data_IF_724341549921
#
_entry.id   IF_724341549921
#
_cell.length_a   1.000
_cell.length_b   1.000
_cell.length_c   1.000
_cell.angle_alpha   90.00
_cell.angle_beta   90.00
_cell.angle_gamma   90.00
#
_symmetry.space_group_name_H-M   'P 1'
#
loop_
_entity.id
_entity.type
_entity.pdbx_description
1 polymer ?
#
# COMPACT_ATOMS: atom_id res chain seq x y z
N UNK A 1 0.05 -12.92 1.55
CA UNK A 1 -0.72 -11.77 1.83
C UNK A 1 0.02 -10.32 1.55
N UNK A 2 -0.81 -9.50 0.67
CA UNK A 2 -0.17 -8.38 0.11
C UNK A 2 -0.78 -7.53 0.84
N UNK A 3 -0.28 -6.03 1.48
CA UNK A 3 -0.67 -4.86 1.80
C UNK A 3 -0.08 -3.63 1.57
N UNK A 4 -1.03 -2.48 1.05
CA UNK A 4 -0.67 -1.23 0.56
C UNK A 4 -0.79 -0.66 1.80
N UNK A 5 0.61 0.30 1.78
CA UNK A 5 1.11 0.90 3.07
C UNK A 5 1.22 2.83 2.52
N UNK A 6 0.65 3.28 3.39
CA UNK A 6 0.36 4.70 3.20
C UNK A 6 0.68 5.03 4.71
N UNK A 7 1.40 6.51 5.00
CA UNK A 7 1.58 6.89 6.15
C UNK A 7 0.42 7.84 6.54
N UNK A 8 -0.80 6.98 6.85
CA UNK A 8 -1.83 7.10 8.24
C UNK A 8 -2.48 6.55 8.78
N UNK A 9 -3.35 6.79 9.26
CA UNK A 9 -4.21 5.87 10.44
C UNK A 9 -4.75 4.56 9.60
N UNK A 10 -5.16 4.19 8.60
CA UNK A 10 -5.79 3.11 8.00
C UNK A 10 -4.06 2.15 8.03
N UNK A 11 -3.19 2.95 7.06
CA UNK A 11 -2.23 2.61 6.91
C UNK A 11 -1.77 1.83 8.14
N UNK A 12 -1.52 2.22 9.34
CA UNK A 12 -0.75 1.92 10.54
C UNK A 12 -1.92 0.41 10.82
N UNK A 13 -3.57 1.18 10.82
CA UNK A 13 -4.14 -0.57 11.12
C UNK A 13 -3.82 -1.44 10.61
N UNK A 14 -3.80 -1.17 8.93
CA UNK A 14 -3.27 -2.27 7.95
C UNK A 14 -2.48 -3.38 8.25
N UNK A 15 -1.49 -2.35 8.83
CA UNK A 15 0.14 -3.05 9.31
C UNK A 15 0.00 -3.20 10.50
N UNK A 16 -0.47 -3.19 11.42
CA UNK A 16 -1.06 -3.96 12.82
C UNK A 16 -1.77 -5.79 12.46
N UNK A 17 -2.95 -4.99 11.68
CA UNK A 17 -3.98 -6.59 11.18
C UNK A 17 -2.94 -7.50 10.60
N UNK A 18 -2.20 -6.83 9.38
CA UNK A 18 -1.16 -7.94 8.80
C UNK A 18 -0.37 -8.39 9.74
N UNK A 19 0.36 -7.66 10.85
CA UNK A 19 1.15 -8.93 11.34
C UNK A 19 0.38 -9.59 12.90
N UNK A 20 -0.74 -9.22 12.88
CA UNK A 20 -1.67 -10.30 13.87
C UNK A 20 -1.90 -11.68 12.77
N UNK A 21 -2.12 -11.08 11.58
CA UNK A 21 -2.24 -12.50 10.67
C UNK A 21 -1.12 -13.37 10.23
N UNK A 22 -0.66 -12.55 10.49
CA UNK A 22 1.21 -13.39 9.90
C UNK A 22 1.76 -14.20 11.23
N UNK A 23 1.29 -13.54 12.35
CA UNK A 23 1.66 -14.33 13.48
C UNK A 23 0.47 -15.44 13.44
N UNK A 24 -0.30 -15.55 13.37
CA UNK A 24 -1.51 -16.44 13.73
C UNK A 24 -1.46 -17.47 12.07
N UNK A 25 -1.41 -17.48 11.29
CA UNK A 25 -1.28 -18.02 10.22
C UNK A 25 0.00 -18.43 9.53
N UNK A 26 1.07 -17.91 10.05
CA UNK A 26 2.39 -18.49 9.44
C UNK A 26 2.06 -17.78 7.77
N UNK A 27 1.46 -16.85 7.82
CA UNK A 27 1.60 -16.61 6.12
C UNK A 27 2.60 -15.25 5.68
N UNK A 28 3.33 -15.63 4.47
CA UNK A 28 4.45 -14.61 3.90
C UNK A 28 3.52 -13.57 3.56
N UNK A 29 4.18 -12.64 4.16
CA UNK A 29 3.53 -11.01 4.03
C UNK A 29 4.14 -10.20 2.87
N UNK A 30 3.81 -9.72 1.98
CA UNK A 30 4.85 -8.69 1.16
C UNK A 30 3.73 -6.87 1.39
N UNK A 31 4.72 -5.89 1.73
CA UNK A 31 4.04 -4.53 2.03
C UNK A 31 4.52 -3.97 1.12
N UNK A 32 3.78 -2.85 0.39
CA UNK A 32 3.81 -2.39 -1.11
C UNK A 32 3.68 -0.91 -0.57
N UNK A 33 4.16 0.21 -0.64
CA UNK A 33 4.29 1.57 -0.49
C UNK A 33 4.17 1.88 -1.97
N UNK A 34 3.28 2.88 -2.66
CA UNK A 34 3.10 3.71 -3.55
C UNK A 34 3.80 5.00 -3.83
N UNK A 35 4.83 5.31 -4.40
CA UNK A 35 5.38 7.15 -4.93
C UNK A 35 4.71 7.02 -6.05
N UNK A 36 3.93 8.34 -5.60
CA UNK A 36 3.11 9.44 -7.11
C UNK A 36 4.28 9.95 -7.55
N UNK A 37 3.62 9.98 -9.25
CA UNK A 37 4.87 10.99 -9.92
C UNK A 37 3.97 12.39 -10.27
N UNK A 38 4.89 13.21 -10.02
CA UNK A 38 4.74 14.49 -11.12
C UNK A 38 4.56 13.93 -12.54
N UNK A 39 4.11 14.64 -13.84
CA UNK A 39 4.25 14.74 -14.72
C UNK A 39 6.08 15.34 -14.80
N UNK A 40 6.80 14.50 -15.69
CA UNK A 40 8.05 15.26 -15.74
C UNK A 40 8.53 14.74 -17.37
N UNK A 41 8.98 15.97 -18.17
CA UNK A 41 9.20 16.06 -19.33
C UNK A 41 9.95 17.26 -19.94
N UNK A 42 10.36 17.80 -20.88
CA UNK A 42 11.43 18.46 -21.41
C UNK A 42 10.30 20.05 -21.40
N UNK A 43 9.24 20.58 -21.21
CA UNK A 43 8.37 21.90 -20.84
C UNK A 43 8.38 21.24 -18.79
N UNK A 44 8.97 20.69 -17.97
CA UNK A 44 8.74 20.32 -16.64
C UNK A 44 10.55 20.53 -16.72
N UNK A 45 11.02 21.63 -16.08
CA UNK A 45 12.28 22.09 -14.90
C UNK A 45 12.55 20.88 -14.43
N UNK A 46 14.12 21.08 -14.12
CA UNK A 46 14.25 19.56 -13.49
C UNK A 46 14.13 19.46 -11.97
N UNK A 47 13.24 20.72 -11.17
CA UNK A 47 12.22 20.56 -10.55
C UNK A 47 11.38 19.57 -10.24
N UNK A 48 10.91 19.16 -11.05
CA UNK A 48 10.17 17.49 -11.51
C UNK A 48 10.70 16.44 -11.36
N UNK A 49 12.05 16.52 -11.45
CA UNK A 49 12.72 14.87 -11.02
C UNK A 49 13.24 15.21 -9.63
N UNK A 50 13.42 16.20 -9.29
CA UNK A 50 13.98 16.70 -7.78
C UNK A 50 12.67 15.65 -6.93
N UNK A 51 11.21 16.30 -7.00
CA UNK A 51 10.24 16.26 -6.52
C UNK A 51 9.92 15.05 -6.83
N UNK A 52 10.17 14.34 -7.54
CA UNK A 52 9.44 12.86 -7.79
C UNK A 52 10.88 11.95 -6.71
N UNK A 53 12.20 11.91 -6.89
CA UNK A 53 12.88 11.33 -6.19
C UNK A 53 12.23 11.71 -4.68
N UNK A 54 12.21 12.99 -4.12
CA UNK A 54 11.95 13.30 -2.60
C UNK A 54 10.75 12.38 -1.90
N UNK A 55 9.63 12.48 -3.13
CA UNK A 55 8.82 11.49 -2.68
C UNK A 55 8.93 9.78 -2.86
N UNK A 56 9.61 9.46 -3.70
CA UNK A 56 9.92 8.23 -3.47
C UNK A 56 10.79 7.65 -2.42
N UNK A 57 11.95 8.56 -2.01
CA UNK A 57 12.77 8.65 -0.90
C UNK A 57 11.98 9.02 0.41
N UNK A 58 10.40 9.78 0.86
CA UNK A 58 9.70 9.46 1.62
C UNK A 58 8.77 8.36 1.39
N UNK A 59 8.19 7.75 0.89
CA UNK A 59 8.16 6.60 0.75
C UNK A 59 8.70 5.02 0.65
N UNK A 60 10.00 5.34 0.66
CA UNK A 60 10.66 4.41 1.27
C UNK A 60 10.96 4.32 2.89
N UNK A 61 11.00 5.63 3.24
CA UNK A 61 11.07 5.46 4.74
C UNK A 61 9.83 4.97 5.07
N UNK A 62 9.05 5.87 4.74
CA UNK A 62 7.41 4.77 5.04
C UNK A 62 7.21 3.43 5.04
N UNK A 63 7.75 3.11 4.37
CA UNK A 63 8.42 1.22 4.55
C UNK A 63 9.23 1.35 5.75
N UNK A 64 10.53 2.14 6.06
CA UNK A 64 10.70 1.47 7.18
C UNK A 64 10.35 1.58 8.48
N UNK A 65 9.46 2.34 8.96
CA UNK A 65 8.03 2.89 10.00
C UNK A 65 7.80 1.77 9.60
N UNK A 66 6.98 0.89 8.76
CA UNK A 66 6.57 -0.19 8.68
C UNK A 66 7.28 -1.50 8.85
N UNK A 67 8.23 -1.39 8.46
CA UNK A 67 8.91 -2.63 9.27
C UNK A 67 9.55 -2.74 10.47
N UNK A 68 9.54 -1.38 11.31
CA UNK A 68 9.81 -1.66 12.60
C UNK A 68 8.40 -1.78 13.10
N UNK A 69 6.88 -1.63 12.99
CA UNK A 69 5.41 -1.55 13.90
C UNK A 69 5.70 -3.09 13.19
N UNK A 70 5.76 -3.63 12.45
CA UNK A 70 5.60 -5.57 11.85
C UNK A 70 6.73 -6.50 13.10
N UNK A 71 7.57 -5.37 13.06
CA UNK A 71 8.63 -6.37 14.54
C UNK A 71 9.65 -7.20 13.83
N UNK A 72 9.28 -8.39 14.71
CA UNK A 72 9.76 -9.95 13.96
C UNK A 72 8.76 -10.40 13.10
N UNK A 73 7.89 -10.32 12.67
CA UNK A 73 6.81 -10.14 11.16
C UNK A 73 8.26 -9.81 10.11
N UNK A 74 8.46 -8.64 10.64
CA UNK A 74 9.56 -8.24 9.38
C UNK A 74 10.45 -9.07 8.60
N UNK A 75 10.98 -9.91 9.63
CA UNK A 75 11.97 -10.94 9.27
C UNK A 75 11.71 -11.79 7.55
N UNK A 76 10.93 -12.14 8.02
CA UNK A 76 9.94 -12.68 6.76
C UNK A 76 9.10 -12.13 5.79
N UNK A 77 9.48 -10.91 5.93
CA UNK A 77 7.77 -9.66 4.81
C UNK A 77 8.83 -9.25 3.95
N UNK A 78 8.54 -9.69 2.41
CA UNK A 78 8.84 -8.61 1.65
C UNK A 78 8.17 -6.98 1.44
N UNK A 79 9.41 -6.22 1.61
CA UNK A 79 8.82 -4.56 0.98
C UNK A 79 9.33 -4.18 -0.46
N UNK A 80 8.42 -3.43 -0.89
CA UNK A 80 8.34 -2.92 -2.12
C UNK A 80 8.11 -1.57 -2.70
N UNK A 81 9.04 -1.08 -2.99
CA UNK A 81 8.26 0.80 -3.21
C UNK A 81 7.98 0.34 -5.12
N UNK A 82 6.69 0.67 -5.37
CA UNK A 82 6.20 0.91 -6.62
C UNK A 82 6.34 2.59 -6.94
N UNK A 83 6.18 2.81 -8.43
CA UNK A 83 5.80 4.09 -8.56
C UNK A 83 4.69 4.12 -9.76
N UNK A 84 4.14 5.06 -8.80
CA UNK A 84 2.76 4.99 -9.77
C UNK A 84 2.72 5.58 -11.03
N UNK A 85 2.10 4.58 -12.17
CA UNK A 85 2.50 4.77 -13.24
C UNK A 85 3.53 4.39 -14.05
N UNK A 86 4.23 3.53 -13.11
CA UNK A 86 4.85 2.48 -13.98
C UNK A 86 4.78 1.27 -13.94
N UNK A 87 5.57 0.21 -14.46
CA UNK A 87 5.79 -1.13 -14.85
C UNK A 87 6.23 -1.78 -13.49
N UNK A 88 6.12 -2.33 -12.73
CA UNK A 88 4.46 -3.21 -12.69
C UNK A 88 3.79 -2.17 -11.89
N UNK A 89 2.81 -1.87 -12.55
CA UNK A 89 1.69 -1.55 -11.79
C UNK A 89 1.24 -2.22 -10.48
N UNK A 90 0.75 -1.50 -9.55
CA UNK A 90 -0.25 -2.35 -8.23
C UNK A 90 -1.00 -3.34 -8.78
N UNK A 91 -1.83 -3.38 -9.34
CA UNK A 91 -2.72 -4.80 -10.32
C UNK A 91 -1.65 -5.91 -10.88
N UNK A 92 -1.14 -5.50 -11.50
CA UNK A 92 0.08 -6.57 -12.32
C UNK A 92 0.87 -7.04 -11.27
N UNK A 93 1.38 -6.25 -10.41
CA UNK A 93 2.48 -6.71 -9.34
C UNK A 93 1.16 -7.89 -8.45
N UNK A 94 0.56 -7.27 -8.08
CA UNK A 94 -0.93 -8.29 -7.25
C UNK A 94 -1.45 -9.54 -7.76
N UNK A 95 -1.08 -9.03 -9.31
CA UNK A 95 -1.50 -11.22 -10.39
C UNK A 95 -0.79 -11.59 -10.21
N UNK A 96 0.82 -11.00 -10.84
CA UNK A 96 2.19 -11.92 -10.78
C UNK A 96 2.20 -12.34 -9.06
N UNK A 97 2.20 -11.80 -8.19
CA UNK A 97 2.35 -12.60 -6.88
C UNK A 97 1.75 -13.87 -6.54
N UNK A 98 0.33 -13.66 -7.31
CA UNK A 98 -0.60 -14.48 -6.80
C UNK A 98 -1.32 -14.49 -5.02
N UNK A 99 -1.32 -13.32 -4.58
CA UNK A 99 -1.67 -12.83 -3.07
C UNK A 99 -3.34 -13.71 -2.65
N UNK A 100 -3.67 -14.11 -2.22
CA UNK A 100 -4.64 -14.66 -1.63
C UNK A 100 -5.75 -13.63 -1.01
N UNK A 101 -4.80 -12.68 -0.02
CA UNK A 101 -5.16 -11.74 0.58
C UNK A 101 -4.48 -10.29 0.71
N UNK A 102 -5.37 -9.21 0.03
CA UNK A 102 -4.79 -8.04 -0.10
C UNK A 102 -5.74 -7.19 1.22
N UNK A 103 -4.92 -6.18 1.90
CA UNK A 103 -5.04 -5.18 2.80
C UNK A 103 -4.70 -4.11 2.16
N UNK A 104 -6.22 -3.00 2.13
CA UNK A 104 -5.98 -1.72 1.73
C UNK A 104 -6.34 -0.77 2.70
N UNK A 105 -6.02 0.09 2.97
CA UNK A 105 -6.11 1.00 4.14
C UNK A 105 -7.57 1.57 3.89
N UNK A 106 -8.54 1.98 4.74
CA UNK A 106 -9.89 2.59 4.02
C UNK A 106 -9.35 4.13 4.38
N UNK A 107 -9.92 4.51 3.30
CA UNK A 107 -9.89 6.03 2.98
C UNK A 107 -11.56 7.10 3.45
N UNK A 108 -11.88 7.92 3.85
CA UNK A 108 -13.17 8.49 4.43
C UNK A 108 -13.70 8.99 2.85
N UNK A 109 -14.48 8.79 2.08
CA UNK A 109 -15.08 9.12 1.28
C UNK A 109 -15.78 11.13 1.82
N UNK A 110 -14.72 11.90 1.14
CA UNK A 110 -14.96 13.43 1.26
C UNK A 110 -16.16 13.69 0.84
N UNK A 111 -17.34 13.68 -0.09
CA UNK A 111 -18.35 13.83 0.01
C UNK A 111 -20.16 12.89 -0.31
N UNK A 112 -19.77 11.86 0.15
CA UNK A 112 -20.63 11.46 0.21
C UNK A 112 -21.18 10.76 1.70
N UNK A 113 -22.43 11.40 2.28
CA UNK A 113 -23.33 10.69 3.78
C UNK A 113 -23.25 9.94 3.78
N UNK A 114 -22.67 8.23 3.90
CA UNK A 114 -23.42 7.20 4.28
C UNK A 114 -22.19 6.30 4.37
N UNK A 115 -21.49 6.35 5.69
CA UNK A 115 -20.54 5.31 6.13
C UNK A 115 -19.80 4.19 5.43
N UNK A 116 -19.16 4.67 4.02
CA UNK A 116 -18.86 3.67 3.45
C UNK A 116 -17.06 3.58 3.60
N UNK A 117 -16.58 2.55 3.76
CA UNK A 117 -14.86 2.54 3.55
C UNK A 117 -14.77 2.09 2.00
N UNK A 118 -13.83 3.06 1.72
CA UNK A 118 -13.34 3.22 0.06
C UNK A 118 -12.10 2.70 -0.05
N UNK A 119 -11.54 2.52 -0.86
CA UNK A 119 -9.84 2.34 -1.60
C UNK A 119 -10.66 2.63 -2.93
N UNK A 120 -9.29 3.37 -4.08
CA UNK A 120 -9.96 3.52 -5.25
C UNK A 120 -9.16 1.97 -6.06
N UNK A 121 -8.80 1.78 -5.16
CA UNK A 121 -7.73 0.54 -5.72
C UNK A 121 -8.55 -1.03 -5.48
N UNK A 122 -9.55 -0.69 -4.68
CA UNK A 122 -10.03 -2.31 -4.53
C UNK A 122 -10.77 -2.28 -5.55
N UNK A 123 -11.63 -1.44 -6.53
CA UNK A 123 -12.79 -2.16 -7.39
C UNK A 123 -11.55 -2.75 -8.70
N UNK A 124 -10.78 -1.87 -8.40
CA UNK A 124 -9.45 -2.97 -10.00
C UNK A 124 -8.83 -3.88 -9.22
N UNK A 125 -8.40 -3.87 -8.17
CA UNK A 125 -7.69 -5.19 -7.69
C UNK A 125 -8.46 -6.64 -7.72
N UNK A 126 -9.47 -6.20 -7.31
CA UNK A 126 -11.24 -7.40 -7.07
C UNK A 126 -11.39 -7.95 -8.36
N UNK A 127 -11.41 -7.27 -9.68
CA UNK A 127 -11.17 -7.52 -11.00
C UNK A 127 -10.23 -8.41 -11.58
N UNK A 128 -8.97 -8.41 -10.94
CA UNK A 128 -8.11 -8.70 -11.77
C UNK A 128 -7.41 -10.11 -10.84
N UNK A 129 -7.05 -9.71 -9.43
CA UNK A 129 -5.76 -10.55 -8.81
C UNK A 129 -6.48 -11.62 -8.15
N UNK A 130 -8.03 -12.20 -8.17
CA UNK A 130 -9.00 -13.07 -7.75
C UNK A 130 -8.29 -13.15 -6.08
N UNK A 131 -7.84 -12.08 -5.73
CA UNK A 131 -7.72 -12.15 -4.17
C UNK A 131 -8.93 -11.81 -3.51
N UNK A 132 -8.87 -12.15 -2.21
CA UNK A 132 -9.74 -11.15 -1.22
C UNK A 132 -9.25 -10.17 -0.90
N UNK A 133 -10.23 -9.00 -1.21
CA UNK A 133 -9.89 -7.72 -0.67
C UNK A 133 -11.02 -7.17 0.38
N UNK A 134 -9.51 -6.88 1.31
CA UNK A 134 -9.85 -6.35 2.96
C UNK A 134 -10.03 -4.65 3.26
N UNK A 135 -10.58 -4.29 3.36
CA UNK A 135 -10.35 -2.71 3.53
C UNK A 135 -10.61 -2.44 5.02
N UNK A 136 -9.26 -1.70 5.44
CA UNK A 136 -8.58 -1.74 6.67
C UNK A 136 -9.52 -0.34 8.00
N UNK A 137 -9.92 -0.32 8.30
CA UNK A 137 -10.42 0.94 8.70
C UNK A 137 -9.51 1.92 9.84
N UNK A 138 -9.19 2.76 10.22
CA UNK A 138 -8.29 3.35 11.13
C UNK A 138 -8.91 2.84 12.79
N UNK A 139 -8.56 2.58 13.43
CA UNK A 139 -9.17 2.12 14.88
C UNK A 139 -9.32 3.29 15.68
N UNK A 140 -10.70 3.24 16.07
CA UNK A 140 -11.23 4.24 17.09
C UNK A 140 -10.06 4.44 18.00
N UNK A 141 -9.02 5.55 18.11
CA UNK A 141 -8.54 5.46 19.32
C UNK A 141 -9.39 7.07 19.99
#
# INVERSE_FOLDING_TARGET
MLVLYEQSRGGGAAIDLARELAEREHAALTVVGIAPQAPSGPRCGNSALEYNQAVAASVAQDLDEARERLGRASERTNFQLLIAGAEPSLQEFAQIGGFDLVLLPARRRPLRGRGGSYHPEASRLRLIAGAEIRLVAPGSR
#
